data_IF_534497144721
#
_entry.id   IF_534497144721
#
_cell.length_a   1.000
_cell.length_b   1.000
_cell.length_c   1.000
_cell.angle_alpha   90.00
_cell.angle_beta   90.00
_cell.angle_gamma   90.00
#
_symmetry.space_group_name_H-M   'P 1'
#
loop_
_entity.id
_entity.type
_entity.pdbx_description
1 polymer ?
#
# COMPACT_ATOMS: atom_id res chain seq x y z
N UNK A 1 4.65 3.81 -6.76
CA UNK A 1 3.85 3.74 -5.85
C UNK A 1 3.67 2.97 -5.07
N UNK A 2 2.79 1.41 -5.93
CA UNK A 2 2.60 -0.13 -5.39
C UNK A 2 3.59 -0.31 -4.84
N UNK A 3 4.74 -0.18 -5.75
CA UNK A 3 6.29 -1.03 -5.58
C UNK A 3 6.36 -0.67 -3.66
N UNK A 4 6.33 0.59 -3.76
CA UNK A 4 7.15 1.04 -2.60
C UNK A 4 6.21 1.34 -1.03
N UNK A 5 4.47 0.45 -1.10
CA UNK A 5 3.42 -0.13 -0.71
C UNK A 5 3.93 -1.43 -0.19
N UNK A 6 4.32 -2.47 -1.12
CA UNK A 6 4.95 -3.83 -1.24
C UNK A 6 5.90 -4.11 -0.29
N UNK A 7 6.95 -2.82 -0.87
CA UNK A 7 8.47 -3.10 0.12
C UNK A 7 8.16 -3.50 1.63
N UNK A 8 7.08 -1.73 2.18
CA UNK A 8 7.06 -1.67 2.78
C UNK A 8 6.46 -2.55 4.00
N UNK A 9 4.94 -3.07 3.59
CA UNK A 9 4.30 -4.22 4.12
C UNK A 9 5.63 -5.38 3.67
N UNK A 10 6.67 -5.76 2.99
CA UNK A 10 7.18 -6.76 3.32
C UNK A 10 8.50 -6.78 4.13
N UNK A 11 8.66 -5.69 4.09
CA UNK A 11 9.66 -5.08 5.60
C UNK A 11 8.98 -5.29 6.89
N UNK A 12 7.91 -4.68 6.63
CA UNK A 12 7.10 -5.58 8.30
C UNK A 12 6.64 -6.96 8.70
N UNK A 13 6.03 -7.63 7.47
CA UNK A 13 6.34 -8.85 7.27
C UNK A 13 7.46 -9.96 7.91
N UNK A 14 8.23 -9.61 7.58
CA UNK A 14 9.85 -10.51 7.33
C UNK A 14 10.47 -9.73 8.71
N UNK A 15 10.04 -8.55 8.92
CA UNK A 15 11.06 -7.69 10.00
C UNK A 15 12.28 -7.25 9.53
N UNK A 16 12.60 -7.41 8.21
CA UNK A 16 13.87 -7.44 7.50
C UNK A 16 13.65 -5.52 7.27
N UNK A 17 14.13 -5.12 8.29
CA UNK A 17 14.61 -3.26 8.07
C UNK A 17 15.75 -3.01 7.78
N UNK A 18 15.30 -2.44 6.62
CA UNK A 18 16.63 -1.55 6.49
C UNK A 18 17.36 -0.94 7.55
N UNK A 19 18.79 -0.48 6.97
CA UNK A 19 19.23 0.34 8.52
C UNK A 19 18.97 1.56 8.57
N UNK A 20 18.38 2.22 7.54
CA UNK A 20 17.80 3.63 7.84
C UNK A 20 16.66 3.65 7.84
N UNK A 21 15.21 2.72 8.18
CA UNK A 21 14.50 2.41 8.17
C UNK A 21 13.94 3.06 9.79
N UNK A 22 13.16 3.77 9.90
CA UNK A 22 12.86 4.31 11.44
C UNK A 22 12.66 3.15 12.30
N UNK A 23 13.59 3.04 13.88
CA UNK A 23 13.13 2.44 14.58
C UNK A 23 11.79 2.34 15.52
N UNK A 24 11.18 3.35 15.58
CA UNK A 24 9.80 3.89 16.48
C UNK A 24 8.42 3.12 14.97
N UNK A 25 8.79 2.62 13.50
CA UNK A 25 7.83 2.02 13.05
C UNK A 25 8.14 0.68 12.81
N UNK A 26 8.97 -0.32 13.73
CA UNK A 26 9.14 -1.34 13.43
C UNK A 26 8.43 -2.05 14.43
N UNK A 27 7.69 -3.39 13.48
CA UNK A 27 6.89 -4.00 14.77
C UNK A 27 8.00 -5.39 14.81
N UNK A 28 7.83 -5.78 16.11
CA UNK A 28 8.67 -7.05 16.44
C UNK A 28 8.32 -7.97 16.73
N UNK A 29 6.80 -8.43 16.78
CA UNK A 29 6.09 -9.06 16.47
C UNK A 29 5.60 -9.45 15.06
N UNK A 30 4.61 -10.76 14.91
CA UNK A 30 3.77 -11.04 13.57
C UNK A 30 2.57 -9.77 13.99
N UNK A 31 2.47 -9.39 12.99
CA UNK A 31 2.01 -8.34 12.53
C UNK A 31 0.31 -9.19 11.28
N UNK A 32 -0.76 -8.38 11.91
CA UNK A 32 -1.96 -8.09 10.84
C UNK A 32 -2.09 -6.98 10.22
N UNK A 33 -1.86 -7.44 8.74
CA UNK A 33 -1.83 -6.15 7.93
C UNK A 33 -3.20 -6.44 7.07
N UNK A 34 -3.65 -5.35 6.33
CA UNK A 34 -4.51 -5.07 5.35
C UNK A 34 -4.18 -4.43 4.09
N UNK A 35 -4.36 -5.03 3.00
CA UNK A 35 -4.00 -4.11 2.06
C UNK A 35 -5.85 -3.67 1.31
N UNK A 36 -5.67 -2.87 0.89
CA UNK A 36 -7.43 -1.92 0.40
C UNK A 36 -6.86 -1.84 -1.45
N UNK A 37 -7.58 -1.82 -2.08
CA UNK A 37 -6.92 -1.10 -3.62
C UNK A 37 -8.67 -0.75 -4.46
N UNK A 38 -8.74 -0.12 -5.26
CA UNK A 38 -9.72 0.35 -6.11
C UNK A 38 -10.76 -1.33 -6.23
N UNK A 39 -9.90 -1.89 -6.87
CA UNK A 39 -10.56 -3.21 -7.82
C UNK A 39 -10.19 -4.35 -6.97
N UNK A 40 -10.85 -5.61 -7.23
CA UNK A 40 -10.31 -6.84 -7.01
C UNK A 40 -9.23 -7.34 -8.05
N UNK A 41 -9.69 -7.27 -9.43
CA UNK A 41 -8.92 -7.65 -10.56
C UNK A 41 -7.39 -6.86 -10.40
N UNK A 42 -7.07 -5.71 -9.81
CA UNK A 42 -6.22 -5.01 -9.01
C UNK A 42 -5.06 -5.49 -8.44
N UNK A 43 -5.70 -6.37 -7.40
CA UNK A 43 -5.16 -7.12 -6.33
C UNK A 43 -4.32 -8.31 -7.20
N UNK A 44 -4.61 -9.07 -8.56
CA UNK A 44 -4.19 -9.90 -9.03
C UNK A 44 -3.14 -9.08 -9.84
N UNK A 45 -3.33 -8.27 -10.41
CA UNK A 45 -2.39 -8.12 -11.24
C UNK A 45 -1.66 -6.51 -11.43
N UNK A 46 -1.42 -6.40 -10.34
CA UNK A 46 -0.49 -5.48 -9.92
C UNK A 46 -0.04 -5.34 -8.23
N UNK A 47 -1.02 -5.72 -7.38
CA UNK A 47 -0.68 -5.78 -5.89
C UNK A 47 0.33 -7.25 -5.95
N UNK A 48 -0.43 -8.33 -5.63
CA UNK A 48 0.35 -9.87 -5.89
C UNK A 48 1.57 -9.48 -6.04
N UNK A 49 1.62 -9.33 -7.66
CA UNK A 49 3.35 -9.45 -7.99
C UNK A 49 4.11 -8.35 -7.53
N UNK A 50 3.65 -7.83 -7.44
CA UNK A 50 4.76 -6.66 -6.36
C UNK A 50 4.69 -7.29 -5.14
N UNK A 51 4.06 -7.60 -4.19
CA UNK A 51 4.40 -7.89 -2.68
C UNK A 51 4.77 -9.29 -3.16
N UNK A 52 5.22 -10.02 -4.06
CA UNK A 52 6.13 -11.19 -4.37
C UNK A 52 7.10 -11.09 -5.37
N UNK A 53 7.56 -9.65 -5.66
CA UNK A 53 9.23 -9.19 -5.32
C UNK A 53 9.70 -9.20 -4.33
N UNK A 54 9.17 -8.37 -3.20
CA UNK A 54 9.94 -7.98 -1.95
C UNK A 54 9.68 -9.24 -0.93
N UNK A 55 8.44 -10.08 -0.73
CA UNK A 55 8.06 -11.28 0.25
C UNK A 55 8.39 -12.42 -0.17
N UNK A 56 9.37 -13.26 0.18
CA UNK A 56 10.32 -14.52 -0.07
C UNK A 56 9.34 -15.66 -0.20
N UNK A 57 9.27 -16.37 -1.51
CA UNK A 57 8.08 -17.24 -1.66
C UNK A 57 8.29 -18.56 -0.12
N UNK A 58 9.16 -18.87 0.40
CA UNK A 58 9.56 -19.51 1.38
C UNK A 58 9.06 -19.09 2.45
N UNK A 59 8.82 -17.83 2.95
CA UNK A 59 7.98 -17.40 3.75
C UNK A 59 6.52 -17.47 4.14
N UNK A 60 6.40 -17.90 2.86
CA UNK A 60 4.50 -17.64 2.92
C UNK A 60 4.09 -19.12 3.16
N UNK A 61 3.55 -19.29 4.40
CA UNK A 61 2.88 -20.70 4.84
C UNK A 61 1.25 -21.25 4.08
N UNK A 62 0.55 -20.18 3.73
CA UNK A 62 -0.23 -20.58 2.87
C UNK A 62 -1.18 -19.47 2.28
N UNK A 63 -1.98 -19.14 1.12
CA UNK A 63 -2.51 -18.72 0.42
C UNK A 63 -4.25 -18.65 0.09
N UNK A 64 -4.83 -17.81 0.86
CA UNK A 64 -6.47 -18.47 0.48
C UNK A 64 -6.92 -16.99 -0.81
N UNK A 65 -7.49 -17.99 -1.71
CA UNK A 65 -8.49 -17.28 -2.89
C UNK A 65 -9.57 -17.20 -2.87
N UNK A 66 -10.47 -16.47 -3.06
CA UNK A 66 -11.84 -16.18 -2.92
C UNK A 66 -12.67 -17.18 -4.48
N UNK A 67 -14.00 -16.64 -4.22
CA UNK A 67 -14.28 -17.46 -5.93
C UNK A 67 -13.76 -16.43 -7.15
N UNK A 68 -13.76 -16.85 -7.85
CA UNK A 68 -13.37 -16.10 -9.52
C UNK A 68 -11.37 -16.43 -8.73
N UNK A 69 -10.76 -16.91 -8.02
CA UNK A 69 -9.04 -16.76 -8.48
C UNK A 69 -8.43 -15.55 -7.51
N UNK A 70 -9.03 -15.00 -6.65
CA UNK A 70 -8.49 -13.21 -6.69
C UNK A 70 -7.78 -13.77 -5.13
N UNK A 71 -6.89 -12.80 -4.87
CA UNK A 71 -6.08 -13.08 -3.39
C UNK A 71 -7.13 -12.34 -2.44
N UNK A 72 -7.21 -13.43 -1.71
CA UNK A 72 -7.78 -12.89 -0.19
C UNK A 72 -7.39 -12.77 1.34
N UNK A 73 -6.20 -13.66 1.18
CA UNK A 73 -5.06 -13.55 2.21
C UNK A 73 -4.25 -14.50 2.52
N UNK A 74 -3.16 -13.85 2.17
CA UNK A 74 -1.77 -14.35 2.95
C UNK A 74 -1.77 -14.74 4.07
N UNK A 75 -1.34 -15.60 4.84
CA UNK A 75 -0.39 -16.10 5.77
C UNK A 75 1.15 -16.82 6.40
N UNK A 76 1.72 -16.10 7.01
CA UNK A 76 3.12 -16.23 6.94
C UNK A 76 3.29 -17.27 8.23
N UNK A 77 4.87 -18.13 7.58
CA UNK A 77 5.36 -18.99 8.70
C UNK A 77 5.21 -18.46 10.05
N UNK A 78 5.54 -17.16 10.62
CA UNK A 78 6.03 -16.61 11.91
C UNK A 78 4.36 -16.26 12.40
N UNK A 79 3.13 -16.34 11.48
CA UNK A 79 2.29 -16.45 12.07
C UNK A 79 0.94 -14.54 11.23
N UNK A 80 2.08 -13.48 10.67
CA UNK A 80 1.58 -12.97 10.26
C UNK A 80 0.92 -12.98 9.36
N UNK A 81 -0.26 -12.15 8.69
CA UNK A 81 -1.61 -12.51 7.77
C UNK A 81 -1.37 -11.10 7.41
N UNK A 82 -1.55 -11.11 6.09
CA UNK A 82 -2.21 -9.92 5.31
C UNK A 82 -3.37 -10.03 4.27
N UNK A 83 -4.46 -9.53 4.98
CA UNK A 83 -6.08 -9.59 4.06
C UNK A 83 -5.71 -8.44 3.17
N UNK A 84 -6.57 -8.59 1.70
CA UNK A 84 -7.02 -7.93 0.99
C UNK A 84 -8.08 -7.76 0.43
N UNK A 85 -8.89 -6.30 0.51
CA UNK A 85 -10.07 -6.01 0.00
C UNK A 85 -10.17 -5.22 -1.14
N UNK A 86 -11.03 -5.06 -1.75
CA UNK A 86 -10.89 -3.79 -2.64
C UNK A 86 -12.46 -3.08 -2.34
N UNK A 87 -12.66 -1.56 -2.84
CA UNK A 87 -13.34 -0.21 -2.57
C UNK A 87 -14.47 -0.76 -3.43
N UNK A 88 -14.73 -1.74 -3.59
CA UNK A 88 -16.15 -2.30 -4.21
C UNK A 88 -16.75 -3.00 -3.30
N UNK A 89 -16.71 -3.50 -2.67
CA UNK A 89 -17.10 -4.34 -1.44
C UNK A 89 -17.72 -3.61 -0.67
N UNK A 90 -18.59 -4.06 0.40
CA UNK A 90 -19.85 -3.54 1.04
C UNK A 90 -18.75 -3.04 2.62
N UNK A 91 -19.04 -1.96 2.81
CA UNK A 91 -18.70 -1.50 3.99
C UNK A 91 -18.29 -2.36 5.50
N UNK A 92 -19.09 -3.14 5.55
CA UNK A 92 -18.94 -3.98 6.57
C UNK A 92 -17.98 -4.84 6.54
N UNK A 93 -17.68 -5.13 5.12
CA UNK A 93 -15.93 -5.79 5.00
C UNK A 93 -15.04 -5.14 5.73
N UNK A 94 -14.70 -3.72 5.79
CA UNK A 94 -13.51 -2.95 6.52
C UNK A 94 -13.80 -2.66 8.17
N UNK A 95 -14.79 -3.03 8.62
CA UNK A 95 -15.18 -3.10 9.62
C UNK A 95 -15.37 -4.40 10.80
N UNK A 96 -14.38 -4.07 12.03
CA UNK A 96 -14.62 -4.93 13.10
C UNK A 96 -12.80 -6.03 13.59
N UNK A 97 -12.50 -5.82 12.50
CA UNK A 97 -11.32 -6.39 12.32
C UNK A 97 -9.93 -5.45 13.12
N UNK A 98 -8.82 -5.58 13.84
CA UNK A 98 -7.99 -5.04 14.68
C UNK A 98 -6.55 -5.72 13.23
N UNK A 99 -6.24 -4.32 13.16
CA UNK A 99 -4.61 -4.33 12.38
C UNK A 99 -3.96 -3.33 12.95
N UNK A 100 -2.25 -4.31 12.30
CA UNK A 100 -0.87 -3.45 12.98
C UNK A 100 -0.55 -2.55 11.66
N UNK A 101 -0.90 -2.91 10.25
CA UNK A 101 -0.94 -2.57 9.24
C UNK A 101 -1.41 -2.56 8.45
N UNK A 102 -2.13 -0.88 7.71
CA UNK A 102 -2.76 -1.04 6.56
C UNK A 102 -2.11 0.15 5.24
N UNK A 103 -2.67 -0.68 4.23
CA UNK A 103 -1.81 -0.28 3.04
C UNK A 103 -2.93 0.41 2.19
N UNK A 104 -3.38 1.11 1.90
CA UNK A 104 -4.29 1.56 0.72
C UNK A 104 -3.75 1.64 -0.35
N UNK A 105 -3.59 1.32 -1.89
CA UNK A 105 -3.44 1.31 -2.94
C UNK A 105 -4.59 2.05 -3.60
N UNK A 106 -4.06 3.45 -4.05
CA UNK A 106 -5.11 4.26 -4.86
C UNK A 106 -6.11 5.18 -3.93
N UNK A 107 -6.88 6.22 -4.26
CA UNK A 107 -7.85 6.62 -3.87
C UNK A 107 -9.13 5.61 -2.88
N UNK A 108 -9.79 5.52 -1.62
CA UNK A 108 -10.00 5.25 -0.80
C UNK A 108 -11.46 5.85 -0.84
N UNK A 109 -12.58 5.36 -0.40
CA UNK A 109 -13.90 5.99 -0.04
C UNK A 109 -14.08 6.25 1.61
N UNK A 110 -14.09 7.40 1.79
CA UNK A 110 -14.28 7.70 3.32
C UNK A 110 -14.37 7.19 4.28
N UNK A 111 -15.72 6.39 4.18
CA UNK A 111 -16.62 5.07 5.34
C UNK A 111 -15.69 4.25 5.29
N UNK A 112 -14.81 3.61 4.61
CA UNK A 112 -14.46 2.43 4.10
C UNK A 112 -13.28 2.96 4.93
N UNK A 113 -11.92 4.41 4.40
CA UNK A 113 -11.02 4.62 5.32
C UNK A 113 -11.43 4.61 6.79
N UNK A 114 -12.50 4.95 6.78
CA UNK A 114 -12.57 5.59 8.56
C UNK A 114 -12.81 4.05 9.61
N UNK A 115 -13.53 2.77 8.99
CA UNK A 115 -14.09 1.77 9.18
C UNK A 115 -12.36 0.68 9.64
N UNK A 116 -11.52 0.98 9.05
CA UNK A 116 -10.05 0.05 8.91
C UNK A 116 -9.31 0.99 9.81
N UNK A 117 -9.30 2.35 9.96
CA UNK A 117 -8.48 3.24 10.90
C UNK A 117 -9.03 3.25 12.29
N UNK A 118 -10.79 2.83 12.95
CA UNK A 118 -10.75 2.48 13.80
C UNK A 118 -9.92 1.15 14.36
N UNK A 119 -9.87 0.01 13.23
CA UNK A 119 -9.78 -1.29 13.55
C UNK A 119 -8.23 -1.09 14.10
N UNK A 120 -7.07 -0.03 13.52
CA UNK A 120 -6.01 0.24 13.73
C UNK A 120 -5.46 1.03 15.14
N UNK A 121 -6.69 1.70 15.99
CA UNK A 121 -6.33 2.46 17.28
C UNK A 121 -5.80 1.41 18.28
N UNK A 122 -6.29 0.08 18.66
CA UNK A 122 -5.89 -0.44 19.12
C UNK A 122 -4.31 -1.19 19.33
N UNK A 123 -4.28 -1.25 18.55
CA UNK A 123 -2.81 -1.54 18.10
C UNK A 123 -1.74 -0.69 17.84
N UNK A 124 -2.15 0.16 17.83
CA UNK A 124 -1.05 1.81 17.69
C UNK A 124 -0.94 1.38 16.33
N UNK A 125 -1.31 1.04 15.12
CA UNK A 125 -1.16 0.66 13.82
C UNK A 125 -0.58 1.66 13.31
N UNK A 126 0.16 1.28 11.39
CA UNK A 126 0.65 2.23 10.74
C UNK A 126 -0.22 2.07 9.50
N UNK A 127 -0.52 3.70 8.99
CA UNK A 127 -1.06 3.55 7.93
C UNK A 127 0.02 3.77 6.81
N UNK A 128 -0.03 3.39 5.63
CA UNK A 128 0.45 3.91 4.60
C UNK A 128 -0.14 4.06 3.04
N UNK A 129 -0.48 5.50 2.48
CA UNK A 129 -1.29 5.59 1.30
C UNK A 129 -0.43 6.08 0.43
N UNK A 130 -0.59 4.96 -0.99
CA UNK A 130 -0.35 4.83 -2.19
C UNK A 130 -1.04 5.85 -3.26
N UNK A 131 -1.12 7.25 -3.64
CA UNK A 131 -2.49 7.35 -4.36
C UNK A 131 -1.71 8.84 -5.16
N UNK A 132 -3.00 8.57 -6.29
CA UNK A 132 -2.54 9.93 -6.89
C UNK A 132 -4.01 10.64 -6.88
N UNK A 133 -4.34 11.84 -5.89
CA UNK A 133 -5.44 12.92 -5.57
C UNK A 133 -6.27 13.29 -6.71
N UNK A 134 -6.64 12.34 -7.22
CA UNK A 134 -7.62 13.16 -8.76
C UNK A 134 -9.12 13.23 -8.18
N UNK A 135 -9.40 11.51 -7.75
CA UNK A 135 -10.79 11.49 -6.87
C UNK A 135 -10.76 11.14 -5.75
N UNK A 136 -11.97 11.37 -4.84
CA UNK A 136 -11.96 11.08 -3.59
C UNK A 136 -10.99 12.88 -2.66
N UNK A 137 -11.89 13.80 -3.08
CA UNK A 137 -11.51 15.41 -2.45
C UNK A 137 -10.83 15.35 -1.06
N UNK A 138 -11.38 13.91 -0.14
CA UNK A 138 -11.14 13.97 1.41
C UNK A 138 -9.87 13.45 1.94
N UNK A 139 -9.14 12.69 0.97
CA UNK A 139 -8.09 12.27 1.18
C UNK A 139 -6.90 13.71 0.80
N UNK A 140 -7.33 14.25 0.00
CA UNK A 140 -6.63 15.91 -0.30
C UNK A 140 -6.59 16.29 0.95
N UNK A 141 -8.03 16.95 1.37
CA UNK A 141 -8.20 17.75 2.59
C UNK A 141 -7.81 17.42 3.72
N UNK A 142 -7.73 15.83 4.12
CA UNK A 142 -7.69 15.60 5.53
C UNK A 142 -6.66 14.91 5.73
N UNK A 143 -5.62 14.64 4.50
CA UNK A 143 -4.29 13.66 4.68
C UNK A 143 -3.26 14.63 3.94
N UNK A 144 -3.43 15.09 2.90
CA UNK A 144 -2.04 16.11 2.15
C UNK A 144 -2.25 17.10 2.74
N UNK A 145 -3.80 18.06 2.69
CA UNK A 145 -3.47 19.26 3.60
C UNK A 145 -3.04 19.39 5.04
N UNK A 146 -3.21 18.23 5.46
CA UNK A 146 -3.10 18.07 7.17
C UNK A 146 -1.90 17.41 7.05
N UNK A 147 -1.27 17.43 6.55
CA UNK A 147 0.71 17.22 6.84
C UNK A 147 0.86 17.71 7.68
N UNK A 148 1.80 17.49 9.13
CA UNK A 148 2.39 17.96 9.90
C UNK A 148 4.18 17.93 9.68
N UNK A 149 4.73 16.51 8.81
CA UNK A 149 5.61 15.81 8.87
C UNK A 149 5.78 14.85 10.33
N UNK A 150 5.09 14.83 10.99
CA UNK A 150 4.95 13.60 12.11
C UNK A 150 4.15 12.88 12.30
N UNK A 151 2.74 13.02 12.72
CA UNK A 151 1.88 12.50 12.18
C UNK A 151 0.91 11.66 10.88
N UNK A 152 0.99 12.81 9.95
CA UNK A 152 1.34 12.62 8.66
C UNK A 152 2.11 13.41 7.76
N UNK A 153 2.62 12.38 6.97
CA UNK A 153 4.02 12.99 6.32
C UNK A 153 3.68 12.30 4.44
N UNK A 154 4.04 13.32 3.90
CA UNK A 154 3.67 13.44 2.75
C UNK A 154 4.84 13.33 1.86
N UNK A 155 4.85 11.98 0.87
CA UNK A 155 5.68 12.78 0.11
C UNK A 155 5.22 12.83 -1.26
N UNK A 156 5.35 13.71 -2.60
CA UNK A 156 5.03 13.74 -3.84
C UNK A 156 6.60 13.57 -4.46
N UNK A 157 6.03 12.76 -5.67
CA UNK A 157 6.82 12.18 -6.53
C UNK A 157 6.24 12.55 -7.90
N UNK A 158 6.64 12.82 -9.04
CA UNK A 158 6.29 13.10 -10.28
C UNK A 158 7.23 12.16 -11.17
N UNK A 159 7.02 12.14 -12.50
CA UNK A 159 7.47 11.54 -13.34
C UNK A 159 8.80 11.68 -13.62
N UNK A 160 9.18 13.24 -13.36
CA UNK A 160 10.55 13.72 -13.68
C UNK A 160 11.46 13.05 -12.56
N UNK A 161 10.61 12.81 -11.36
CA UNK A 161 11.63 12.30 -10.21
C UNK A 161 12.22 10.85 -10.43
N UNK A 162 11.48 10.18 -11.38
CA UNK A 162 12.03 8.82 -11.86
C UNK A 162 12.20 8.16 -12.84
N UNK A 163 13.39 9.42 -13.44
CA UNK A 163 14.03 9.18 -14.62
C UNK A 163 15.17 8.00 -14.52
N UNK A 164 15.54 8.21 -13.68
CA UNK A 164 17.01 7.59 -13.46
C UNK A 164 16.68 6.34 -12.09
N UNK A 165 17.48 5.38 -11.89
CA UNK A 165 17.37 4.14 -11.16
C UNK A 165 18.70 5.20 -10.55
N UNK A 166 19.01 4.81 -9.30
CA UNK A 166 19.50 4.86 -8.14
C UNK A 166 21.34 4.42 -8.57
N UNK A 167 21.50 4.19 -10.19
CA UNK A 167 22.88 3.98 -10.76
C UNK A 167 22.93 4.98 -11.60
N UNK A 168 21.99 5.83 -12.24
CA UNK A 168 22.26 6.87 -12.86
C UNK A 168 21.50 6.11 -14.38
N UNK A 169 21.07 5.07 -14.08
CA UNK A 169 20.17 4.86 -15.59
C UNK A 169 19.13 4.81 -15.91
N UNK A 170 19.26 5.68 -17.00
CA UNK A 170 17.52 5.92 -17.45
C UNK A 170 16.49 5.00 -17.31
N UNK A 171 15.78 5.27 -16.79
CA UNK A 171 14.35 4.25 -16.10
C UNK A 171 13.04 5.07 -17.57
N UNK A 172 13.27 6.41 -17.62
CA UNK A 172 12.06 6.79 -18.70
C UNK A 172 12.89 7.52 -19.40
N UNK A 173 12.65 7.87 -20.83
CA UNK A 173 13.49 8.48 -21.47
C UNK A 173 12.98 10.38 -21.79
N UNK A 174 13.26 11.06 -21.81
CA UNK A 174 13.07 12.32 -21.50
C UNK A 174 12.22 12.72 -22.79
N UNK A 175 11.93 11.63 -24.08
CA UNK A 175 11.22 11.63 -24.94
C UNK A 175 9.50 11.28 -24.77
N UNK A 176 10.16 10.04 -23.81
CA UNK A 176 8.89 9.45 -23.36
C UNK A 176 7.86 10.48 -22.15
N UNK A 177 8.96 11.21 -22.10
CA UNK A 177 8.15 11.92 -20.92
C UNK A 177 7.00 13.39 -21.85
N UNK A 178 8.07 13.60 -22.78
CA UNK A 178 7.38 14.85 -23.40
C UNK A 178 6.29 14.41 -24.14
N UNK A 179 6.43 12.90 -24.73
CA UNK A 179 5.21 12.41 -25.76
C UNK A 179 3.92 12.36 -24.97
N UNK A 180 4.44 11.20 -23.54
CA UNK A 180 2.98 11.37 -22.37
C UNK A 180 2.44 13.08 -22.18
N UNK A 181 3.36 13.92 -21.85
CA UNK A 181 3.30 15.16 -21.23
C UNK A 181 1.95 15.82 -22.80
N UNK A 182 2.22 15.82 -23.98
CA UNK A 182 1.43 16.09 -25.15
C UNK A 182 -0.06 15.65 -25.24
N UNK A 183 0.26 14.60 -24.60
CA UNK A 183 -0.79 13.34 -24.65
C UNK A 183 -2.09 13.87 -23.74
N UNK A 184 -1.89 14.58 -23.04
CA UNK A 184 -2.75 15.01 -21.54
C UNK A 184 -3.06 16.16 -21.60
N UNK A 185 -2.06 17.31 -23.19
CA UNK A 185 -3.00 18.82 -23.58
C UNK A 185 -4.67 18.72 -24.95
N UNK A 186 -4.91 17.70 -24.96
CA UNK A 186 -5.79 17.59 -25.72
C UNK A 186 -7.18 16.90 -24.52
#
# INVERSE_FOLDING_TARGET
KSTLGAAELAFHLTRRYPEWFSKKRRFYRPIKAIVVCDAMQKIEKVIEPKIREFLPADYIKDIKRVTGGYLNRIKCKDGSTVDFLSSEQDQMAFEGADHDFYWGDEPQKKKQYDGIMRGLVDRRGITVLTFTPLVEPWMKQEIVDKSDGKKIEVITATMFDNQFDIKGKPILSKEAIEEFENSLSD
#
